data_IF_118230445800
#
_entry.id   IF_118230445800
#
_cell.length_a   1.000
_cell.length_b   1.000
_cell.length_c   1.000
_cell.angle_alpha   90.00
_cell.angle_beta   90.00
_cell.angle_gamma   90.00
#
_symmetry.space_group_name_H-M   'P 1'
#
loop_
_entity.id
_entity.type
_entity.pdbx_description
1 polymer ?
#
# COMPACT_ATOMS: atom_id res chain seq x y z
N UNK A 1 -19.77 11.99 -2.87
CA UNK A 1 -18.61 11.57 -1.71
C UNK A 1 -18.00 12.57 -0.96
N UNK A 2 -17.72 12.09 0.35
CA UNK A 2 -16.86 12.79 1.09
C UNK A 2 -15.02 13.52 0.76
N UNK A 3 -15.18 14.93 0.61
CA UNK A 3 -13.92 15.56 0.53
C UNK A 3 -12.98 14.99 1.66
N UNK A 4 -12.03 14.84 0.68
CA UNK A 4 -10.56 14.64 1.49
C UNK A 4 -10.35 15.96 2.64
N UNK A 5 -9.46 15.66 3.66
CA UNK A 5 -9.35 16.71 4.84
C UNK A 5 -8.26 16.64 5.22
N UNK A 6 -7.42 17.88 5.02
CA UNK A 6 -6.02 18.06 5.20
C UNK A 6 -5.75 18.58 6.77
N UNK A 7 -4.81 18.36 7.40
CA UNK A 7 -4.70 18.81 8.81
C UNK A 7 -2.92 19.20 8.79
N UNK A 8 -2.92 20.48 8.64
CA UNK A 8 -1.69 21.30 8.05
C UNK A 8 -1.56 21.75 9.25
N UNK A 9 -0.64 21.53 10.16
CA UNK A 9 -0.22 22.75 11.18
C UNK A 9 1.25 23.30 10.67
N UNK A 10 0.65 25.13 10.66
CA UNK A 10 2.20 25.66 9.79
C UNK A 10 3.09 26.58 11.08
N UNK A 11 3.00 26.42 12.10
CA UNK A 11 3.53 26.98 13.66
C UNK A 11 4.64 25.67 13.55
N UNK A 12 5.92 25.74 13.86
CA UNK A 12 6.57 24.96 14.09
C UNK A 12 6.93 24.26 15.56
N UNK A 13 6.16 25.41 16.62
CA UNK A 13 6.19 25.10 17.88
C UNK A 13 4.85 24.36 17.91
N UNK A 14 3.85 24.21 17.12
CA UNK A 14 2.28 23.27 17.24
C UNK A 14 2.91 22.38 16.97
N UNK A 15 3.80 22.03 15.56
CA UNK A 15 4.27 20.46 15.16
C UNK A 15 4.91 20.30 16.07
N UNK A 16 5.68 20.81 17.03
CA UNK A 16 6.51 20.09 17.99
C UNK A 16 5.48 19.42 18.74
N UNK A 17 4.59 20.34 19.43
CA UNK A 17 3.14 19.70 20.26
C UNK A 17 2.49 18.48 19.42
N UNK A 18 2.24 18.28 18.52
CA UNK A 18 1.49 17.45 17.69
C UNK A 18 2.26 16.43 17.94
N UNK A 19 3.98 16.34 17.45
CA UNK A 19 4.60 15.01 17.64
C UNK A 19 4.62 14.73 18.77
N UNK A 20 4.67 15.12 19.88
CA UNK A 20 5.29 14.96 21.34
C UNK A 20 3.26 14.21 21.77
N UNK A 21 2.74 14.76 21.19
CA UNK A 21 0.89 13.92 21.56
C UNK A 21 0.95 12.87 20.80
N UNK A 22 1.28 12.78 19.81
CA UNK A 22 1.30 11.67 19.19
C UNK A 22 2.55 10.26 19.31
N UNK A 23 3.67 11.09 20.27
CA UNK A 23 4.43 10.06 20.91
C UNK A 23 3.99 9.69 22.14
N UNK A 24 3.45 10.33 22.83
CA UNK A 24 2.26 9.86 23.87
C UNK A 24 1.16 9.03 24.04
N UNK A 25 0.70 9.56 22.85
CA UNK A 25 -0.07 8.28 22.50
C UNK A 25 0.03 6.88 21.86
N UNK A 26 1.06 6.84 21.59
CA UNK A 26 1.66 5.70 20.99
C UNK A 26 2.39 4.67 22.05
N UNK A 27 2.79 5.52 22.97
CA UNK A 27 4.07 4.85 24.28
C UNK A 27 2.63 4.03 25.00
N UNK A 28 1.21 4.97 24.89
CA UNK A 28 -0.11 4.82 25.84
C UNK A 28 -0.45 3.47 24.95
N UNK A 29 -0.87 3.18 24.10
CA UNK A 29 -0.91 2.06 23.17
C UNK A 29 -0.55 0.61 23.17
N UNK A 30 1.34 0.95 23.32
CA UNK A 30 2.07 0.05 23.33
C UNK A 30 1.70 -0.46 25.18
N UNK A 31 1.39 0.31 25.82
CA UNK A 31 1.62 0.11 27.06
C UNK A 31 0.54 -0.73 27.84
N UNK A 32 -0.82 -0.62 26.94
CA UNK A 32 -1.85 -1.17 27.07
C UNK A 32 -2.16 -2.75 26.20
N UNK A 33 -1.30 -2.77 25.08
CA UNK A 33 -1.14 -4.13 24.68
C UNK A 33 -0.44 -4.57 25.37
N UNK A 34 1.24 -4.56 25.88
CA UNK A 34 2.08 -5.08 26.42
C UNK A 34 0.97 -5.43 27.91
N UNK A 35 0.02 -4.97 28.20
CA UNK A 35 -0.61 -5.55 29.52
C UNK A 35 -1.70 -6.38 29.35
N UNK A 36 -2.17 -6.19 28.14
CA UNK A 36 -3.16 -7.14 27.30
C UNK A 36 -2.13 -8.31 27.11
N UNK A 37 -0.88 -8.39 26.34
CA UNK A 37 -0.47 -9.60 25.92
C UNK A 37 -0.26 -10.91 27.18
N UNK A 38 0.40 -9.88 28.54
CA UNK A 38 0.93 -10.74 29.79
C UNK A 38 -0.68 -11.29 30.05
N UNK A 39 -1.45 -10.63 30.04
CA UNK A 39 -2.81 -11.29 30.64
C UNK A 39 -3.01 -12.57 29.59
N UNK A 40 -3.11 -12.52 28.23
CA UNK A 40 -2.96 -13.75 27.37
C UNK A 40 -2.25 -14.49 27.52
N UNK A 41 -0.93 -14.47 27.70
CA UNK A 41 -0.01 -15.25 27.94
C UNK A 41 -0.05 -16.65 29.36
N UNK A 42 -1.09 -15.80 30.59
CA UNK A 42 -1.32 -16.06 31.70
C UNK A 42 -2.89 -16.93 31.71
N UNK A 43 -3.59 -17.03 30.86
CA UNK A 43 -4.88 -17.35 30.33
C UNK A 43 -4.94 -18.73 29.60
N UNK A 44 -5.50 -19.35 30.71
CA UNK A 44 -5.51 -20.63 30.32
C UNK A 44 -6.66 -21.36 29.50
N UNK A 45 -7.88 -20.78 29.90
CA UNK A 45 -9.36 -20.29 29.33
C UNK A 45 -9.18 -19.98 27.73
N UNK A 46 -9.64 -20.84 26.65
CA UNK A 46 -9.75 -20.20 25.45
C UNK A 46 -10.79 -18.96 25.16
N UNK A 47 -11.84 -18.88 25.90
CA UNK A 47 -12.98 -17.90 25.34
C UNK A 47 -12.30 -16.48 26.20
N UNK A 48 -11.67 -16.08 27.20
CA UNK A 48 -10.79 -15.30 27.65
C UNK A 48 -9.78 -14.65 26.45
N UNK A 49 -8.86 -15.84 26.13
CA UNK A 49 -7.93 -15.83 25.19
C UNK A 49 -8.30 -15.07 23.69
N UNK A 50 -9.20 -15.29 23.46
CA UNK A 50 -10.14 -14.73 22.48
C UNK A 50 -10.49 -13.25 22.53
N UNK A 51 -11.12 -13.23 23.55
CA UNK A 51 -11.57 -12.05 24.07
C UNK A 51 -10.20 -10.77 24.13
N UNK A 52 -9.55 -11.24 24.67
CA UNK A 52 -7.89 -10.42 24.26
C UNK A 52 -7.41 -10.22 23.08
N UNK A 53 -7.40 -11.28 22.44
CA UNK A 53 -6.68 -11.26 20.90
C UNK A 53 -7.75 -10.20 20.22
N UNK A 54 -8.74 -10.33 20.26
CA UNK A 54 -9.71 -9.33 20.05
C UNK A 54 -9.65 -7.82 20.25
N UNK A 55 -9.14 -7.71 21.66
CA UNK A 55 -9.27 -6.43 22.29
C UNK A 55 -7.97 -5.77 21.48
N UNK A 56 -6.73 -6.95 21.55
CA UNK A 56 -5.40 -6.41 20.95
C UNK A 56 -5.77 -5.63 19.34
N UNK A 57 -6.70 -6.75 18.42
CA UNK A 57 -6.51 -6.17 17.24
C UNK A 57 -7.39 -4.98 17.28
N UNK A 58 -8.35 -4.82 18.11
CA UNK A 58 -9.34 -3.32 17.96
C UNK A 58 -8.22 -2.70 18.21
N UNK A 59 -7.35 -2.49 19.15
CA UNK A 59 -6.35 -1.31 19.72
C UNK A 59 -5.88 -1.06 18.46
N UNK A 60 -4.99 -2.30 17.70
CA UNK A 60 -4.21 -1.97 16.24
C UNK A 60 -4.93 -1.23 15.28
N UNK A 61 -5.90 -1.31 15.11
CA UNK A 61 -7.03 -1.27 13.61
C UNK A 61 -7.59 0.62 14.63
N UNK A 62 -7.49 0.37 15.72
CA UNK A 62 -7.61 2.06 15.95
C UNK A 62 -6.16 2.91 15.75
N UNK A 63 -5.23 2.13 16.18
CA UNK A 63 -3.52 3.00 15.99
C UNK A 63 -3.81 3.52 14.60
N UNK A 64 -3.44 1.94 13.57
CA UNK A 64 -3.39 2.41 12.31
C UNK A 64 -4.37 3.25 11.79
N UNK A 65 -5.90 3.49 11.49
CA UNK A 65 -6.83 4.48 11.16
C UNK A 65 -6.66 5.75 12.43
N UNK A 66 -6.32 5.76 13.22
CA UNK A 66 -5.60 7.31 13.99
C UNK A 66 -4.75 7.86 13.07
N UNK A 67 -4.86 9.08 13.49
CA UNK A 67 -3.67 10.73 13.12
C UNK A 67 -2.43 10.54 13.29
N UNK A 68 -2.13 9.36 14.34
CA UNK A 68 -0.79 9.23 15.45
C UNK A 68 0.63 8.70 14.57
N UNK A 69 0.11 7.74 13.54
CA UNK A 69 0.82 7.10 12.58
C UNK A 69 0.68 7.31 10.61
N UNK A 70 1.03 7.31 9.63
CA UNK A 70 0.81 7.14 8.97
C UNK A 70 1.10 5.56 8.90
N UNK A 71 0.37 5.00 8.30
CA UNK A 71 0.19 3.09 8.00
C UNK A 71 0.86 3.18 6.52
N UNK A 72 1.07 3.76 5.49
CA UNK A 72 1.70 3.74 4.72
C UNK A 72 3.37 4.04 4.50
N UNK A 73 4.05 4.86 4.97
CA UNK A 73 5.48 5.42 5.48
C UNK A 73 5.66 4.97 6.53
N UNK A 74 5.31 4.69 8.26
CA UNK A 74 5.70 4.59 9.10
C UNK A 74 5.70 5.75 10.06
N UNK A 75 5.58 6.97 9.15
CA UNK A 75 6.23 8.23 10.06
C UNK A 75 4.99 9.39 10.50
N UNK A 76 5.43 9.89 11.58
CA UNK A 76 4.23 10.30 12.46
C UNK A 76 4.52 11.90 12.82
N UNK A 77 5.40 12.74 12.54
CA UNK A 77 5.96 14.14 11.92
C UNK A 77 6.16 14.85 11.18
N UNK A 78 4.46 14.30 9.86
CA UNK A 78 4.01 14.24 9.04
C UNK A 78 2.79 14.96 9.28
N UNK A 79 2.43 15.94 8.66
CA UNK A 79 0.96 16.80 8.16
C UNK A 79 -0.01 15.55 7.42
N UNK A 80 -1.38 15.28 7.92
CA UNK A 80 -1.95 13.97 7.69
C UNK A 80 -3.03 14.53 7.05
N UNK A 81 -3.50 13.65 6.02
CA UNK A 81 -4.80 13.62 5.20
C UNK A 81 -6.04 12.40 5.66
N UNK A 82 -6.99 12.87 5.92
CA UNK A 82 -7.91 12.17 6.44
C UNK A 82 -8.84 11.79 4.68
N UNK A 83 -8.46 10.22 4.38
CA UNK A 83 -9.09 9.56 3.00
C UNK A 83 -9.80 8.64 3.33
N UNK A 84 -12.09 9.19 2.87
CA UNK A 84 -12.50 8.65 3.15
C UNK A 84 -12.98 7.45 2.47
N UNK A 85 -12.33 7.12 1.61
CA UNK A 85 -12.44 5.70 0.44
C UNK A 85 -11.85 4.81 1.42
N UNK A 86 -10.84 4.90 2.42
CA UNK A 86 -9.78 3.89 3.03
C UNK A 86 -10.68 4.19 4.14
N UNK A 87 -11.19 5.34 4.98
CA UNK A 87 -11.68 5.72 6.04
C UNK A 87 -10.63 5.60 7.31
N UNK A 88 -8.95 6.35 6.38
CA UNK A 88 -7.84 6.17 7.58
C UNK A 88 -7.10 7.50 7.56
N UNK A 89 -6.32 7.87 8.04
CA UNK A 89 -5.85 8.83 7.89
C UNK A 89 -4.13 8.43 7.34
N UNK A 90 -3.46 8.87 6.69
CA UNK A 90 -2.06 8.87 5.51
C UNK A 90 -1.71 10.46 6.23
N UNK A 91 0.07 10.08 5.71
CA UNK A 91 0.42 11.82 5.51
C UNK A 91 0.20 12.50 4.17
N UNK A 92 0.24 12.98 4.44
CA UNK A 92 -0.23 14.62 2.65
C UNK A 92 0.29 14.15 1.91
N UNK A 93 1.95 13.30 2.19
CA UNK A 93 2.97 12.91 0.78
C UNK A 93 2.81 11.95 0.31
N UNK A 94 1.80 10.72 1.41
CA UNK A 94 1.72 9.24 0.98
C UNK A 94 0.22 9.80 -0.05
N UNK A 95 -0.86 10.42 0.47
CA UNK A 95 -1.54 10.86 -0.05
C UNK A 95 -1.95 11.27 -1.62
N UNK A 96 -0.71 12.61 -1.40
CA UNK A 96 -0.63 13.24 -3.21
C UNK A 96 0.41 12.10 -3.63
N UNK A 97 0.95 11.45 -3.93
CA UNK A 97 1.19 9.95 -4.45
C UNK A 97 0.54 9.60 -4.50
N UNK A 98 -0.38 8.71 -3.81
CA UNK A 98 -2.19 8.50 -4.27
C UNK A 98 -2.58 8.73 -5.20
N UNK A 99 -2.85 9.79 -5.14
CA UNK A 99 -4.00 10.27 -5.85
C UNK A 99 -3.07 10.60 -7.96
N UNK A 100 -1.75 11.01 -7.61
CA UNK A 100 -1.08 10.91 -8.60
C UNK A 100 -1.03 9.66 -9.01
N UNK A 101 -0.82 8.09 -8.45
CA UNK A 101 -1.26 6.78 -9.31
C UNK A 101 -2.56 6.45 -9.50
N UNK A 102 -3.57 7.05 -8.62
CA UNK A 102 -5.07 7.03 -8.70
C UNK A 102 -4.65 7.38 -10.64
N UNK A 103 -4.75 8.76 -10.59
CA UNK A 103 -4.52 9.72 -12.40
C UNK A 103 -4.11 8.53 -13.16
N UNK A 104 -2.57 8.34 -13.12
CA UNK A 104 -2.07 7.75 -14.02
C UNK A 104 -2.57 6.03 -14.63
N UNK A 105 -3.52 5.37 -13.26
CA UNK A 105 -3.91 4.34 -13.68
C UNK A 105 -5.20 4.80 -14.81
N UNK A 106 -5.94 5.73 -14.56
CA UNK A 106 -7.07 6.07 -15.59
C UNK A 106 -6.30 6.58 -16.92
N UNK A 107 -5.33 6.98 -17.02
CA UNK A 107 -4.30 7.70 -18.00
C UNK A 107 -4.13 6.00 -18.80
N UNK A 108 -3.56 5.05 -18.31
CA UNK A 108 -3.43 3.76 -18.48
C UNK A 108 -4.12 3.16 -19.07
N UNK A 109 -5.73 3.30 -18.43
CA UNK A 109 -6.90 2.24 -18.73
C UNK A 109 -7.34 2.94 -19.77
N UNK A 110 -6.90 4.82 -20.61
CA UNK A 110 -7.53 5.09 -22.00
C UNK A 110 -7.05 4.24 -22.96
N UNK A 111 -5.67 3.96 -22.97
CA UNK A 111 -5.12 3.16 -24.12
C UNK A 111 -4.60 1.68 -23.84
N UNK A 112 -4.65 1.47 -22.80
CA UNK A 112 -4.61 0.00 -22.49
C UNK A 112 -5.86 -0.57 -21.11
N UNK A 113 -6.95 -1.40 -21.64
CA UNK A 113 -8.12 -1.28 -21.26
C UNK A 113 -7.78 -2.61 -20.15
N UNK A 114 -8.24 -3.06 -19.37
CA UNK A 114 -8.64 -3.70 -18.23
C UNK A 114 -8.47 -5.67 -19.21
N UNK A 115 -8.64 -5.63 -20.31
CA UNK A 115 -8.21 -6.64 -21.26
C UNK A 115 -7.09 -6.85 -21.98
N UNK A 116 -6.46 -5.86 -22.12
CA UNK A 116 -5.13 -5.55 -22.25
C UNK A 116 -4.39 -6.12 -21.44
N UNK A 117 -4.62 -5.10 -20.11
CA UNK A 117 -3.37 -5.57 -18.84
C UNK A 117 -3.89 -7.29 -18.58
N UNK A 118 -4.98 -7.95 -18.38
CA UNK A 118 -4.71 -9.38 -18.73
C UNK A 118 -4.13 -9.73 -19.29
N UNK A 119 -4.17 -10.02 -21.06
CA UNK A 119 -3.70 -10.65 -21.87
C UNK A 119 -2.32 -9.94 -21.51
N UNK A 120 -1.65 -8.94 -20.77
CA UNK A 120 -0.38 -8.65 -21.14
C UNK A 120 0.22 -9.54 -19.59
N UNK A 121 -0.45 -9.97 -18.77
CA UNK A 121 -0.30 -10.20 -17.49
C UNK A 121 0.09 -11.96 -17.74
N UNK A 122 -1.51 -12.61 -18.60
CA UNK A 122 -1.06 -13.98 -19.22
C UNK A 122 -0.10 -13.92 -20.30
N UNK A 123 0.43 -13.49 -21.08
CA UNK A 123 1.31 -13.62 -21.42
C UNK A 123 3.21 -13.77 -20.88
N UNK A 124 2.84 -12.50 -19.61
CA UNK A 124 4.10 -12.60 -19.13
C UNK A 124 4.31 -13.51 -18.13
N UNK A 125 3.04 -14.34 -18.11
CA UNK A 125 3.24 -15.55 -16.87
C UNK A 125 3.55 -16.59 -17.58
N UNK A 126 3.22 -16.91 -19.09
CA UNK A 126 3.31 -17.62 -20.05
C UNK A 126 4.71 -17.86 -20.67
N UNK A 127 4.62 -19.18 -21.86
CA UNK A 127 5.98 -19.66 -22.10
C UNK A 127 6.31 -18.05 -23.30
N UNK A 128 5.67 -17.04 -23.17
CA UNK A 128 6.49 -16.40 -23.78
C UNK A 128 6.84 -15.20 -22.91
N UNK A 129 6.89 -15.37 -21.90
CA UNK A 129 7.29 -14.32 -20.81
C UNK A 129 8.04 -14.71 -19.68
N UNK A 130 8.24 -15.00 -18.44
CA UNK A 130 9.32 -15.29 -17.75
C UNK A 130 8.63 -16.86 -17.39
N UNK A 131 9.64 -18.18 -17.94
CA UNK A 131 9.74 -18.78 -17.06
C UNK A 131 10.04 -19.05 -15.58
N UNK A 132 8.57 -18.91 -14.85
CA UNK A 132 9.27 -19.52 -14.14
C UNK A 132 9.91 -20.77 -13.16
N UNK A 133 10.67 -21.23 -13.80
CA UNK A 133 11.37 -22.42 -12.49
C UNK A 133 11.33 -22.84 -11.42
N UNK A 134 11.45 -23.71 -11.06
CA UNK A 134 11.61 -24.19 -9.41
C UNK A 134 12.71 -23.84 -9.04
N UNK A 135 13.82 -23.57 -9.81
CA UNK A 135 14.91 -22.99 -9.31
C UNK A 135 15.07 -21.13 -9.58
N UNK A 136 14.34 -20.95 -9.52
CA UNK A 136 14.18 -19.15 -10.17
C UNK A 136 14.51 -19.13 -11.07
N UNK A 137 13.68 -17.53 -11.48
CA UNK A 137 13.80 -16.81 -12.73
C UNK A 137 14.97 -16.10 -12.85
N UNK A 138 15.21 -16.05 -13.81
CA UNK A 138 16.88 -14.63 -14.56
C UNK A 138 15.83 -13.44 -13.92
N UNK A 139 15.50 -13.17 -13.35
CA UNK A 139 15.03 -11.93 -13.26
C UNK A 139 15.89 -10.64 -14.23
N UNK A 140 15.41 -10.49 -15.10
CA UNK A 140 16.32 -8.90 -16.19
C UNK A 140 15.60 -8.11 -16.24
N UNK A 141 15.23 -7.40 -15.39
CA UNK A 141 14.04 -6.25 -15.10
C UNK A 141 13.06 -6.27 -16.15
N UNK A 142 13.02 -5.78 -16.92
CA UNK A 142 11.68 -4.88 -17.87
C UNK A 142 11.86 -5.84 -19.12
N UNK A 143 12.53 -6.84 -19.41
CA UNK A 143 12.70 -6.89 -20.52
C UNK A 143 11.62 -7.60 -21.36
N UNK A 144 11.20 -9.02 -20.84
CA UNK A 144 9.65 -9.16 -21.01
C UNK A 144 8.65 -8.49 -21.45
N UNK A 145 8.29 -7.69 -19.98
CA UNK A 145 7.32 -6.77 -20.25
C UNK A 145 7.15 -5.68 -21.48
N UNK A 146 8.57 -5.11 -21.51
CA UNK A 146 8.74 -4.11 -22.59
C UNK A 146 8.70 -4.73 -23.93
N UNK A 147 9.67 -5.80 -24.17
CA UNK A 147 8.84 -6.63 -25.62
C UNK A 147 7.21 -7.21 -26.14
N UNK A 148 6.67 -7.69 -25.04
CA UNK A 148 5.58 -7.84 -24.63
C UNK A 148 4.66 -6.80 -25.21
N UNK A 149 4.34 -5.66 -24.36
CA UNK A 149 4.16 -4.60 -24.57
C UNK A 149 3.79 -3.92 -26.16
N UNK A 150 5.65 -3.85 -26.44
CA UNK A 150 5.47 -3.69 -27.82
C UNK A 150 5.06 -4.60 -29.37
N UNK A 151 4.59 -6.10 -28.51
CA UNK A 151 4.33 -6.86 -29.44
C UNK A 151 2.33 -6.76 -29.39
N UNK A 152 2.24 -5.70 -28.35
CA UNK A 152 0.52 -5.52 -28.36
C UNK A 152 0.21 -4.13 -28.89
N UNK A 153 1.32 -3.41 -29.34
CA UNK A 153 1.12 -2.00 -30.02
C UNK A 153 0.77 -0.84 -28.85
N UNK A 154 1.41 -1.12 -28.02
CA UNK A 154 1.45 -0.42 -27.14
C UNK A 154 2.35 1.15 -27.15
N UNK A 155 1.73 2.25 -27.04
CA UNK A 155 2.93 3.23 -27.11
C UNK A 155 3.84 3.68 -26.59
N UNK A 156 5.22 3.66 -26.49
CA UNK A 156 6.35 3.98 -25.47
C UNK A 156 5.73 4.90 -24.40
N UNK A 157 4.81 6.12 -24.80
CA UNK A 157 4.93 6.79 -23.16
C UNK A 157 4.01 5.92 -22.22
N UNK A 158 2.85 5.12 -22.74
CA UNK A 158 2.16 4.50 -21.69
C UNK A 158 2.16 3.35 -21.18
N UNK A 159 4.00 2.64 -22.02
CA UNK A 159 4.47 1.55 -21.19
C UNK A 159 5.53 2.09 -20.13
N UNK A 160 5.65 3.14 -20.47
CA UNK A 160 6.45 4.19 -19.34
C UNK A 160 6.06 4.22 -17.76
N UNK A 161 4.74 4.78 -18.29
CA UNK A 161 3.76 4.71 -17.10
C UNK A 161 2.94 3.55 -16.73
N UNK A 162 2.53 2.57 -17.71
CA UNK A 162 2.39 1.59 -17.00
C UNK A 162 3.49 0.74 -16.10
N UNK A 163 4.47 0.67 -16.20
CA UNK A 163 5.89 -0.04 -15.82
C UNK A 163 6.22 0.85 -14.47
N UNK A 164 5.73 2.36 -14.47
CA UNK A 164 5.95 3.30 -13.48
C UNK A 164 4.88 2.57 -11.90
N UNK A 165 3.44 2.57 -12.60
CA UNK A 165 2.35 1.90 -12.00
C UNK A 165 2.84 0.69 -11.33
N UNK A 166 3.36 -0.14 -12.10
CA UNK A 166 3.76 -1.69 -11.55
C UNK A 166 4.92 -1.09 -10.84
N UNK A 167 5.59 -0.38 -10.60
CA UNK A 167 6.87 -0.32 -9.86
C UNK A 167 6.05 0.39 -8.49
N UNK A 168 5.17 1.00 -8.49
CA UNK A 168 4.06 1.81 -7.39
C UNK A 168 3.57 0.51 -6.73
N UNK A 169 3.26 -0.15 -7.36
CA UNK A 169 2.32 -2.09 -6.39
C UNK A 169 3.49 -2.56 -6.13
N UNK A 170 4.71 -2.40 -6.18
CA UNK A 170 6.12 -3.37 -5.70
C UNK A 170 6.13 -4.47 -6.89
N UNK A 171 6.16 -3.98 -7.99
CA UNK A 171 6.67 -4.82 -9.33
C UNK A 171 7.84 -4.21 -10.14
N UNK A 172 8.79 -4.30 -9.43
CA UNK A 172 9.89 -3.97 -10.12
C UNK A 172 11.08 -3.92 -10.93
N UNK A 173 10.32 -5.92 -11.25
CA UNK A 173 11.01 -6.28 -12.03
C UNK A 173 9.81 -7.20 -12.92
N UNK A 174 10.19 -8.01 -13.90
CA UNK A 174 9.16 -8.87 -14.37
C UNK A 174 8.14 -10.00 -13.62
N UNK A 175 9.06 -10.53 -12.44
CA UNK A 175 8.39 -11.61 -11.18
C UNK A 175 7.72 -10.56 -10.35
N UNK A 176 8.42 -9.67 -10.44
CA UNK A 176 7.42 -8.67 -8.94
C UNK A 176 6.28 -7.86 -9.77
N UNK A 177 6.10 -7.42 -10.91
CA UNK A 177 4.83 -7.62 -11.34
C UNK A 177 4.23 -8.59 -11.19
N UNK A 178 4.21 -10.13 -11.45
CA UNK A 178 3.07 -11.22 -11.36
C UNK A 178 3.21 -11.45 -9.54
N UNK A 179 4.10 -11.21 -8.52
CA UNK A 179 4.02 -11.46 -7.71
C UNK A 179 3.32 -10.57 -6.57
N UNK A 180 3.67 -9.14 -7.11
CA UNK A 180 3.42 -8.14 -6.19
C UNK A 180 2.24 -7.25 -7.40
N UNK A 181 2.29 -6.83 -8.26
CA UNK A 181 1.42 -5.71 -8.63
C UNK A 181 0.16 -6.28 -8.86
N UNK A 182 0.77 -7.65 -9.41
CA UNK A 182 -0.68 -8.31 -10.51
C UNK A 182 -1.84 -7.42 -9.42
N UNK A 183 -1.88 -7.98 -8.01
CA UNK A 183 -3.12 -8.15 -7.62
C UNK A 183 -3.78 -6.50 -7.67
N UNK A 184 -2.94 -5.76 -7.68
CA UNK A 184 -3.56 -4.46 -7.79
C UNK A 184 -3.87 -3.75 -8.71
N UNK A 185 -3.06 -4.27 -10.12
CA UNK A 185 -3.39 -3.86 -11.66
C UNK A 185 -5.11 -4.36 -11.71
N UNK A 186 -5.82 -5.33 -11.04
CA UNK A 186 -6.97 -6.30 -11.26
C UNK A 186 -7.49 -5.98 -10.36
N UNK A 187 -7.61 -4.87 -9.23
CA UNK A 187 -8.60 -4.41 -8.30
C UNK A 187 -9.19 -3.41 -9.04
N UNK A 188 -11.03 -3.59 -9.24
CA UNK A 188 -12.03 -2.89 -10.09
C UNK A 188 -12.27 -1.36 -9.33
#
# INVERSE_FOLDING_TARGET
MKKERECIVRDPRLKRVRNEIRALLRAWCRDVRSSLNKVFLAEDNSDKSKEIHNRISELDVMERKSIILCPDCGRRDQDMAYVPSMNEWICVECNSKRVYFDELKEEVLTEMTMTGIKDFLERLSGGNGIELSRFGSKCNGYEDSKRILNEMGVGKDIQDKFLELCSYYGGHCDCEILLNAERELLKK
#
